data_IF_112837593067
#
_entry.id   IF_112837593067
#
_cell.length_a   1.000
_cell.length_b   1.000
_cell.length_c   1.000
_cell.angle_alpha   90.00
_cell.angle_beta   90.00
_cell.angle_gamma   90.00
#
_symmetry.space_group_name_H-M   'P 1'
#
loop_
_entity.id
_entity.type
_entity.pdbx_description
1 polymer ?
#
# COMPACT_ATOMS: atom_id res chain seq x y z
N UNK A 1 38.30 -19.28 41.27
CA UNK A 1 39.52 -18.11 40.71
C UNK A 1 38.79 -18.54 39.66
N UNK A 2 37.88 -17.78 39.12
CA UNK A 2 37.44 -17.41 37.51
C UNK A 2 38.24 -16.42 36.87
N UNK A 3 38.94 -17.23 35.99
CA UNK A 3 39.98 -16.25 35.05
C UNK A 3 39.36 -15.18 34.37
N UNK A 4 40.12 -13.86 34.32
CA UNK A 4 39.44 -13.12 33.68
C UNK A 4 39.10 -13.15 32.29
N UNK A 5 39.82 -14.29 31.61
CA UNK A 5 39.80 -14.09 30.36
C UNK A 5 38.70 -14.54 29.65
N UNK A 6 37.53 -15.23 30.66
CA UNK A 6 36.16 -15.98 30.39
C UNK A 6 35.07 -15.06 30.03
N UNK A 7 35.04 -13.88 30.41
CA UNK A 7 34.23 -12.34 30.93
C UNK A 7 34.39 -11.77 29.59
N UNK A 8 35.90 -11.61 28.82
CA UNK A 8 35.40 -11.09 27.71
C UNK A 8 34.74 -11.38 26.66
N UNK A 9 35.29 -13.19 26.38
CA UNK A 9 34.33 -13.37 25.14
C UNK A 9 33.25 -13.57 25.28
N UNK A 10 32.48 -13.49 26.67
CA UNK A 10 31.07 -13.48 26.97
C UNK A 10 30.19 -12.34 26.27
N UNK A 11 31.48 -10.84 26.77
CA UNK A 11 30.40 -9.54 26.51
C UNK A 11 30.85 -9.41 25.02
N UNK A 12 31.62 -9.91 23.99
CA UNK A 12 31.71 -10.04 22.61
C UNK A 12 30.75 -10.33 21.76
N UNK A 13 30.44 -11.44 22.15
CA UNK A 13 29.43 -12.60 21.74
C UNK A 13 27.73 -11.97 21.68
N UNK A 14 27.52 -10.67 22.82
CA UNK A 14 25.84 -10.10 23.06
C UNK A 14 26.42 -8.87 22.05
N UNK A 15 27.26 -8.54 21.71
CA UNK A 15 26.86 -7.01 20.48
C UNK A 15 26.57 -7.69 19.28
N UNK A 16 25.97 -8.53 18.68
CA UNK A 16 25.49 -8.83 17.28
C UNK A 16 24.02 -9.15 17.99
N UNK A 17 23.49 -8.54 18.58
CA UNK A 17 22.12 -8.38 18.26
C UNK A 17 21.97 -6.96 17.50
N UNK A 18 22.00 -7.82 15.97
CA UNK A 18 22.09 -7.31 15.33
C UNK A 18 20.37 -6.45 15.04
N UNK A 19 20.28 -5.07 15.49
CA UNK A 19 18.95 -4.67 14.98
C UNK A 19 18.50 -5.12 13.53
N UNK A 20 17.47 -5.44 14.02
CA UNK A 20 16.60 -6.18 12.51
C UNK A 20 16.02 -4.77 12.15
N UNK A 21 16.86 -4.02 11.14
CA UNK A 21 16.19 -2.93 10.02
C UNK A 21 14.89 -3.79 9.95
N UNK A 22 13.84 -2.82 10.73
CA UNK A 22 12.49 -3.31 10.04
C UNK A 22 12.49 -2.43 8.64
N UNK A 23 12.71 -3.45 7.27
CA UNK A 23 13.39 -2.56 6.34
C UNK A 23 11.50 -2.10 5.96
N UNK A 24 11.38 -0.73 5.58
CA UNK A 24 10.35 0.34 5.20
C UNK A 24 9.76 -0.83 4.10
N UNK A 25 8.44 -1.03 4.26
CA UNK A 25 7.57 -1.53 3.03
C UNK A 25 7.43 -0.78 1.80
N UNK A 26 7.94 -0.90 0.68
CA UNK A 26 7.61 -0.61 -0.82
C UNK A 26 5.76 -0.03 -0.53
N UNK A 27 5.68 1.35 -1.01
CA UNK A 27 4.65 1.25 -1.75
C UNK A 27 4.50 1.59 -2.93
N UNK A 28 3.39 1.32 -3.60
CA UNK A 28 2.25 1.91 -4.29
C UNK A 28 1.63 2.75 -4.61
N UNK A 29 1.30 3.81 -4.97
CA UNK A 29 0.25 4.75 -5.01
C UNK A 29 -0.34 4.86 -6.60
N UNK A 30 -1.33 4.16 -7.02
CA UNK A 30 -2.48 4.55 -7.56
C UNK A 30 -3.09 5.78 -8.21
N UNK A 31 -2.83 6.27 -9.09
CA UNK A 31 -3.87 8.00 -9.61
C UNK A 31 -4.38 7.33 -10.85
N UNK A 32 -5.95 7.91 -10.84
CA UNK A 32 -6.48 7.99 -11.88
C UNK A 32 -6.87 9.01 -12.29
N UNK A 33 -6.83 9.89 -13.48
CA UNK A 33 -7.12 10.57 -14.33
C UNK A 33 -8.26 10.89 -13.91
N UNK A 34 -8.81 12.22 -13.93
CA UNK A 34 -9.97 12.87 -13.50
C UNK A 34 -10.73 13.08 -15.03
N UNK A 35 -9.99 12.87 -16.08
CA UNK A 35 -10.57 12.84 -17.67
C UNK A 35 -10.84 11.93 -18.50
N UNK A 36 -11.77 11.33 -18.67
CA UNK A 36 -12.15 9.82 -18.83
C UNK A 36 -12.29 10.00 -20.76
N UNK A 37 -10.72 10.23 -21.17
CA UNK A 37 -10.68 10.36 -22.46
C UNK A 37 -10.68 9.08 -23.54
N UNK A 38 -11.01 7.84 -22.57
CA UNK A 38 -10.99 6.36 -23.25
C UNK A 38 -9.68 5.62 -24.25
N UNK A 39 -8.63 7.11 -23.80
CA UNK A 39 -7.57 6.36 -24.56
C UNK A 39 -6.30 6.38 -24.42
N UNK A 40 -5.71 5.61 -23.31
CA UNK A 40 -4.63 5.07 -22.54
C UNK A 40 -4.56 6.06 -21.59
N UNK A 41 -3.41 5.90 -20.48
CA UNK A 41 -2.65 6.78 -19.38
C UNK A 41 -3.88 6.90 -18.51
N UNK A 42 -4.79 5.60 -18.12
CA UNK A 42 -5.69 6.94 -17.12
C UNK A 42 -5.29 6.37 -15.56
N UNK A 43 -4.90 5.50 -15.93
CA UNK A 43 -4.00 4.77 -14.33
C UNK A 43 -2.71 5.15 -14.88
N UNK A 44 -2.35 6.00 -13.55
CA UNK A 44 -0.53 6.19 -12.79
C UNK A 44 -0.04 5.79 -12.08
N UNK A 45 0.68 5.03 -11.79
CA UNK A 45 1.53 4.39 -10.47
C UNK A 45 2.79 4.79 -10.35
N UNK A 46 2.59 5.47 -8.96
CA UNK A 46 4.09 5.75 -8.71
C UNK A 46 4.46 4.93 -7.02
N UNK A 47 5.88 4.26 -6.98
CA UNK A 47 6.31 3.50 -6.01
C UNK A 47 6.85 4.33 -5.21
N UNK A 48 7.05 3.88 -3.95
CA UNK A 48 8.05 4.62 -3.09
C UNK A 48 8.48 3.65 -2.43
N UNK A 49 9.73 3.72 -1.60
CA UNK A 49 10.41 2.73 -0.78
C UNK A 49 9.86 2.76 0.45
N UNK A 50 8.59 3.83 0.74
CA UNK A 50 8.12 3.19 1.80
C UNK A 50 7.32 5.31 2.48
N UNK A 51 6.48 4.60 3.84
CA UNK A 51 5.45 5.39 3.88
C UNK A 51 6.46 6.92 4.34
N UNK A 52 7.67 6.91 4.91
CA UNK A 52 8.27 8.28 4.54
C UNK A 52 8.98 8.93 3.40
N UNK A 53 9.18 8.14 2.51
CA UNK A 53 9.01 8.73 0.80
C UNK A 53 8.17 9.03 0.34
N UNK A 54 7.05 8.41 0.66
CA UNK A 54 5.42 8.88 0.35
C UNK A 54 5.59 10.82 0.87
N UNK A 55 5.31 10.31 2.60
CA UNK A 55 5.05 12.01 2.83
C UNK A 55 6.24 13.23 2.33
N UNK A 56 7.65 12.57 2.11
CA UNK A 56 8.64 13.41 1.52
C UNK A 56 8.44 13.37 0.36
N UNK A 57 7.36 12.89 -0.30
CA UNK A 57 6.90 12.84 -1.92
C UNK A 57 8.89 12.36 -2.86
N UNK A 58 9.09 11.69 -2.33
CA UNK A 58 10.61 11.34 -2.93
C UNK A 58 10.04 9.72 -3.87
N UNK A 59 10.00 10.01 -5.22
CA UNK A 59 9.51 8.74 -5.72
C UNK A 59 10.91 7.80 -6.52
N UNK A 60 10.47 6.60 -6.06
CA UNK A 60 11.43 5.69 -6.51
C UNK A 60 11.44 5.54 -8.31
N UNK A 61 10.29 5.09 -8.74
CA UNK A 61 9.97 4.83 -10.04
C UNK A 61 8.45 5.00 -10.19
N UNK A 62 7.60 5.38 -11.57
CA UNK A 62 6.50 5.71 -11.53
C UNK A 62 6.59 5.45 -13.16
N UNK A 63 5.34 5.31 -13.55
CA UNK A 63 4.67 4.65 -14.95
C UNK A 63 3.36 4.81 -15.38
N UNK A 64 2.95 5.35 -16.18
CA UNK A 64 1.56 5.08 -17.14
C UNK A 64 1.23 3.52 -17.13
N UNK A 65 0.02 3.14 -16.81
CA UNK A 65 -0.57 1.61 -17.07
C UNK A 65 -1.21 1.56 -18.49
N UNK A 66 -0.87 0.60 -18.76
CA UNK A 66 -1.49 0.41 -20.69
C UNK A 66 -2.81 0.05 -20.39
N UNK A 67 -3.38 -0.58 -19.19
CA UNK A 67 -4.57 -0.52 -18.91
C UNK A 67 -5.81 0.73 -19.47
N UNK A 68 -6.73 0.16 -20.06
CA UNK A 68 -7.53 1.42 -20.42
C UNK A 68 -9.19 1.17 -19.26
N UNK A 69 -9.42 1.76 -18.96
CA UNK A 69 -10.84 1.87 -17.98
C UNK A 69 -11.90 1.96 -19.09
N UNK A 70 -12.89 1.89 -18.89
CA UNK A 70 -14.32 2.16 -19.25
C UNK A 70 -14.21 3.75 -18.83
N UNK A 71 -14.97 4.91 -19.34
CA UNK A 71 -15.19 5.92 -18.48
C UNK A 71 -16.78 5.94 -18.34
N UNK A 72 -17.29 4.91 -17.51
CA UNK A 72 -18.21 4.79 -16.54
C UNK A 72 -17.55 4.01 -15.09
N UNK A 73 -16.63 4.07 -15.38
CA UNK A 73 -15.72 3.57 -13.91
C UNK A 73 -14.93 4.75 -13.31
N UNK A 74 -14.46 3.99 -12.10
CA UNK A 74 -13.41 4.70 -11.80
C UNK A 74 -12.93 3.74 -10.69
N UNK A 75 -11.32 3.99 -10.36
CA UNK A 75 -10.62 2.85 -9.42
C UNK A 75 -11.25 3.25 -8.05
N UNK A 76 -11.84 2.25 -7.66
CA UNK A 76 -11.99 2.07 -5.78
C UNK A 76 -11.12 1.79 -4.89
N UNK A 77 -10.21 1.08 -5.45
CA UNK A 77 -9.02 0.37 -4.57
C UNK A 77 -8.13 -0.35 -5.31
N UNK A 78 -7.07 -0.58 -4.80
CA UNK A 78 -5.88 -1.33 -5.24
C UNK A 78 -5.15 -2.41 -3.48
N UNK A 79 -5.13 -3.65 -3.89
CA UNK A 79 -4.11 -4.57 -2.67
C UNK A 79 -3.96 -5.36 -3.99
N UNK A 80 -2.62 -5.97 -2.85
CA UNK A 80 -1.89 -6.89 -2.83
C UNK A 80 -2.06 -8.26 -2.22
N UNK A 81 -2.54 -9.03 -2.71
CA UNK A 81 -2.55 -10.46 -1.84
C UNK A 81 -1.45 -10.98 -1.56
N UNK A 82 -0.26 -11.19 -1.59
CA UNK A 82 0.90 -12.01 -1.12
C UNK A 82 1.08 -12.83 -2.11
N UNK A 83 0.33 -12.48 -3.92
CA UNK A 83 0.56 -13.44 -4.53
C UNK A 83 0.27 -12.79 -6.29
N UNK A 84 -0.99 -12.21 -6.05
CA UNK A 84 -1.48 -10.73 -7.09
C UNK A 84 -1.55 -9.71 -6.56
N UNK A 85 -1.77 -8.25 -7.61
CA UNK A 85 -2.40 -7.10 -7.25
C UNK A 85 -4.01 -7.18 -8.07
N UNK A 86 -5.01 -6.81 -7.14
CA UNK A 86 -6.58 -7.04 -7.06
C UNK A 86 -6.75 -5.44 -7.38
N UNK A 87 -7.12 -5.16 -8.71
CA UNK A 87 -7.61 -4.05 -8.80
C UNK A 87 -9.36 -3.74 -8.11
N UNK A 88 -9.79 -2.71 -8.04
CA UNK A 88 -11.45 -2.87 -7.69
C UNK A 88 -11.55 -1.54 -8.37
N UNK A 89 -12.68 -1.55 -9.64
CA UNK A 89 -13.18 -0.60 -10.49
C UNK A 89 -14.80 -0.42 -9.91
N UNK A 90 -15.05 0.40 -9.74
CA UNK A 90 -16.36 0.91 -9.68
C UNK A 90 -17.13 1.49 -10.29
N UNK A 91 -18.68 1.32 -11.17
CA UNK A 91 -18.87 1.91 -11.66
C UNK A 91 -19.49 3.77 -11.27
N UNK A 92 -19.37 4.73 -11.87
CA UNK A 92 -19.95 5.85 -11.52
C UNK A 92 -21.49 6.45 -11.56
N UNK A 93 -22.05 5.21 -12.21
CA UNK A 93 -23.43 5.24 -11.72
C UNK A 93 -23.92 4.13 -11.21
N UNK A 94 -24.80 4.45 -10.60
CA UNK A 94 -25.55 3.34 -9.54
C UNK A 94 -26.42 2.26 -10.49
N UNK A 95 -26.06 1.26 -10.02
CA UNK A 95 -26.89 -0.12 -11.04
C UNK A 95 -27.78 -0.57 -9.67
N UNK A 96 -29.02 -0.55 -10.03
CA UNK A 96 -29.85 -0.81 -9.45
C UNK A 96 -30.38 -2.38 -9.27
N UNK A 97 -29.01 -3.45 -9.54
CA UNK A 97 -28.63 -4.47 -9.57
C UNK A 97 -27.42 -5.13 -9.92
N UNK A 98 -26.47 -5.33 -9.44
CA UNK A 98 -25.19 -6.24 -9.23
C UNK A 98 -24.14 -6.07 -10.72
N UNK A 99 -23.60 -5.06 -10.92
CA UNK A 99 -22.39 -5.16 -11.79
C UNK A 99 -21.81 -3.54 -11.51
N UNK A 100 -21.97 -3.05 -10.27
CA UNK A 100 -21.42 -2.16 -9.88
C UNK A 100 -19.66 -2.09 -9.77
N UNK A 101 -19.38 -3.40 -9.16
CA UNK A 101 -17.61 -3.50 -8.94
C UNK A 101 -17.26 -4.57 -9.62
N UNK A 102 -16.18 -4.04 -10.37
CA UNK A 102 -15.83 -5.27 -11.09
C UNK A 102 -14.12 -5.37 -10.42
N UNK A 103 -13.40 -6.19 -10.84
CA UNK A 103 -12.30 -6.18 -10.23
C UNK A 103 -11.53 -7.62 -10.97
N UNK A 104 -10.25 -6.87 -11.40
CA UNK A 104 -9.12 -7.44 -12.10
C UNK A 104 -8.17 -7.81 -10.86
N UNK A 105 -7.28 -9.25 -11.72
CA UNK A 105 -6.29 -10.01 -10.87
C UNK A 105 -4.82 -9.37 -11.91
N UNK A 106 -3.83 -9.16 -11.36
CA UNK A 106 -2.71 -8.88 -12.56
C UNK A 106 -1.81 -10.00 -11.70
N UNK A 107 -1.09 -10.57 -11.99
CA UNK A 107 0.16 -11.13 -11.58
C UNK A 107 1.36 -10.79 -11.27
N UNK A 108 1.53 -9.36 -11.32
CA UNK A 108 2.92 -8.71 -10.92
C UNK A 108 2.38 -7.32 -10.75
N UNK A 109 3.21 -6.11 -10.66
CA UNK A 109 2.80 -4.82 -10.56
C UNK A 109 3.24 -4.40 -12.14
N UNK A 110 4.21 -5.61 -13.23
CA UNK A 110 4.32 -5.33 -14.41
C UNK A 110 3.38 -5.54 -14.98
N UNK A 111 2.55 -6.65 -14.98
CA UNK A 111 1.52 -7.00 -16.02
C UNK A 111 0.49 -5.90 -15.33
N UNK A 112 0.00 -5.41 -14.19
CA UNK A 112 -0.40 -4.38 -13.94
C UNK A 112 -0.06 -3.16 -14.84
N UNK A 113 1.28 -2.84 -14.65
CA UNK A 113 1.50 -1.12 -16.24
C UNK A 113 1.32 -1.96 -17.47
N UNK A 114 1.60 -3.26 -17.64
CA UNK A 114 1.69 -3.53 -19.06
C UNK A 114 -0.18 -3.71 -19.89
N UNK A 115 -1.07 -3.88 -18.74
CA UNK A 115 -2.54 -3.51 -18.45
C UNK A 115 -2.74 -5.33 -19.00
N UNK A 116 -2.21 -6.30 -19.00
CA UNK A 116 -1.90 -7.94 -19.04
C UNK A 116 -2.79 -8.25 -17.56
N UNK A 117 -4.10 -8.56 -18.38
CA UNK A 117 -5.42 -8.92 -16.84
C UNK A 117 -4.82 -10.32 -16.82
N UNK A 118 -4.99 -10.66 -15.45
CA UNK A 118 -4.92 -12.37 -15.11
C UNK A 118 -6.17 -12.96 -15.22
N UNK A 119 -6.76 -12.71 -14.60
CA UNK A 119 -8.57 -12.45 -14.64
C UNK A 119 -9.15 -11.78 -14.50
N UNK A 120 -10.83 -11.82 -14.66
CA UNK A 120 -11.60 -10.53 -13.95
C UNK A 120 -12.77 -10.83 -13.63
N UNK A 121 -13.50 -10.17 -13.14
CA UNK A 121 -15.33 -10.57 -13.29
C UNK A 121 -15.67 -9.07 -12.51
N UNK A 122 -16.88 -8.93 -12.69
CA UNK A 122 -18.01 -8.56 -11.85
C UNK A 122 -18.47 -8.74 -10.73
N UNK A 123 -18.31 -8.48 -9.46
CA UNK A 123 -18.67 -8.95 -8.11
C UNK A 123 -20.37 -8.85 -8.02
N UNK A 124 -20.74 -9.71 -7.18
CA UNK A 124 -22.04 -9.50 -6.71
C UNK A 124 -22.16 -9.00 -5.89
N UNK A 125 -21.07 -7.81 -5.38
CA UNK A 125 -21.13 -7.07 -4.46
C UNK A 125 -22.27 -6.24 -4.96
N UNK A 126 -23.28 -4.97 -3.94
CA UNK A 126 -24.04 -3.93 -4.61
C UNK A 126 -23.47 -2.92 -3.43
N UNK A 127 -23.03 -1.85 -4.30
CA UNK A 127 -22.80 -0.55 -3.40
C UNK A 127 -23.99 -0.27 -3.04
N UNK A 128 -24.51 0.25 -1.85
CA UNK A 128 -25.40 1.81 -1.55
C UNK A 128 -25.16 3.09 -2.59
N UNK A 129 -25.96 3.44 -2.95
CA UNK A 129 -25.48 4.70 -3.99
C UNK A 129 -25.96 6.11 -3.05
N UNK A 130 -25.63 6.11 -1.71
CA UNK A 130 -24.81 6.83 -1.06
C UNK A 130 -23.56 7.14 -0.53
N UNK A 131 -22.65 5.91 -1.09
CA UNK A 131 -21.40 5.39 -0.80
C UNK A 131 -20.62 4.78 -2.02
N UNK A 132 -19.36 5.23 -1.85
CA UNK A 132 -18.59 4.64 -3.05
C UNK A 132 -17.25 4.45 -2.21
N UNK A 133 -16.50 3.29 -3.01
CA UNK A 133 -15.15 2.84 -2.60
C UNK A 133 -14.16 3.69 -2.51
N UNK A 134 -13.68 3.26 -1.45
CA UNK A 134 -12.44 4.54 -1.21
C UNK A 134 -11.23 3.82 -0.72
N UNK A 135 -10.78 2.75 -0.91
CA UNK A 135 -9.82 1.96 -0.96
C UNK A 135 -10.44 0.25 -0.60
N UNK A 136 -9.44 -0.63 -0.97
CA UNK A 136 -9.52 -2.20 -0.57
C UNK A 136 -7.93 -2.65 -0.35
N UNK A 137 -7.62 -2.55 0.44
CA UNK A 137 -6.19 -3.52 1.57
C UNK A 137 -6.89 -5.09 1.63
N UNK A 138 -5.50 -5.95 2.03
CA UNK A 138 -5.44 -7.62 2.54
C UNK A 138 -4.58 -7.09 3.16
N UNK A 139 -4.99 -7.76 4.59
CA UNK A 139 -4.78 -7.93 5.92
C UNK A 139 -3.83 -9.12 6.05
N UNK A 140 -3.76 -10.03 5.13
CA UNK A 140 -2.96 -11.13 4.95
C UNK A 140 -3.62 -12.70 5.21
N UNK A 141 -5.45 -12.42 5.57
CA UNK A 141 -6.33 -12.78 5.94
C UNK A 141 -7.15 -12.81 5.38
N UNK A 142 -7.74 -11.64 5.38
CA UNK A 142 -9.43 -10.79 4.55
C UNK A 142 -9.07 -9.66 3.63
N UNK A 143 -9.80 -9.63 2.70
CA UNK A 143 -9.73 -8.42 2.14
C UNK A 143 -10.78 -7.28 2.64
N UNK A 144 -9.93 -6.25 3.17
CA UNK A 144 -11.15 -5.28 3.61
C UNK A 144 -11.37 -3.87 2.67
N UNK A 145 -12.51 -3.94 2.48
CA UNK A 145 -13.34 -2.85 1.34
C UNK A 145 -13.51 -1.56 2.18
N UNK A 146 -12.82 -0.43 2.32
CA UNK A 146 -13.26 0.91 2.82
C UNK A 146 -14.10 1.40 1.37
N UNK A 147 -15.73 1.55 2.11
CA UNK A 147 -16.63 2.87 1.48
C UNK A 147 -16.96 3.81 2.45
N UNK A 148 -16.26 4.84 1.71
CA UNK A 148 -17.08 6.65 1.98
C UNK A 148 -18.16 6.79 1.38
N UNK A 149 -19.29 7.70 2.34
CA UNK A 149 -20.48 8.03 2.15
C UNK A 149 -19.88 9.40 1.50
N UNK A 150 -21.02 8.78 0.23
CA UNK A 150 -20.97 10.61 -0.46
C UNK A 150 -21.64 11.72 -0.32
N UNK A 151 -22.39 11.66 0.79
CA UNK A 151 -22.40 12.87 1.38
C UNK A 151 -22.09 12.78 3.04
N UNK A 152 -21.38 13.99 2.66
CA UNK A 152 -20.70 14.29 4.52
C UNK A 152 -22.61 14.39 5.82
N UNK A 153 -22.18 13.48 6.20
CA UNK A 153 -23.37 13.05 6.96
C UNK A 153 -22.93 13.48 9.06
N UNK A 154 -22.12 14.10 8.95
CA UNK A 154 -21.33 14.62 10.22
C UNK A 154 -21.12 13.60 10.94
N UNK A 155 -20.72 13.40 12.33
CA UNK A 155 -19.71 12.27 12.95
C UNK A 155 -20.56 11.13 13.13
N UNK A 156 -19.50 10.20 12.55
CA UNK A 156 -19.47 8.92 12.77
C UNK A 156 -20.39 7.29 11.98
N UNK A 157 -20.81 7.93 10.83
CA UNK A 157 -21.05 7.23 9.46
C UNK A 157 -20.59 7.67 7.96
N UNK A 158 -19.32 8.40 8.27
CA UNK A 158 -18.64 8.71 6.50
C UNK A 158 -17.85 7.37 5.86
N UNK A 159 -17.60 6.63 7.15
CA UNK A 159 -16.72 5.51 6.84
C UNK A 159 -17.21 4.15 6.92
N UNK A 160 -17.44 3.17 6.03
CA UNK A 160 -18.01 1.74 6.63
C UNK A 160 -17.20 0.67 5.88
N UNK A 161 -16.76 -0.23 6.72
CA UNK A 161 -15.98 -0.84 5.85
C UNK A 161 -16.31 -2.67 6.02
N UNK A 162 -16.15 -3.44 5.31
CA UNK A 162 -16.90 -4.38 4.19
C UNK A 162 -15.30 -5.57 4.68
N UNK A 163 -15.38 -6.80 5.49
CA UNK A 163 -14.47 -7.73 5.28
C UNK A 163 -15.10 -8.76 4.43
N UNK A 164 -14.17 -9.53 3.95
CA UNK A 164 -14.54 -10.55 2.83
C UNK A 164 -13.38 -11.70 3.41
N UNK A 165 -13.69 -12.52 3.62
CA UNK A 165 -12.43 -13.88 4.01
C UNK A 165 -11.59 -13.87 2.81
N UNK A 166 -12.09 -13.87 1.60
CA UNK A 166 -11.32 -14.34 0.29
C UNK A 166 -11.78 -13.59 -0.83
N UNK A 167 -10.92 -13.22 -2.06
CA UNK A 167 -11.14 -12.75 -3.12
C UNK A 167 -12.65 -13.12 -3.78
N UNK A 168 -13.16 -14.33 -4.21
CA UNK A 168 -14.50 -15.08 -4.27
C UNK A 168 -15.00 -14.66 -3.38
N UNK A 169 -14.94 -14.57 -1.98
CA UNK A 169 -16.30 -14.11 -1.54
C UNK A 169 -16.48 -12.39 -1.48
N UNK A 170 -15.35 -11.35 -2.20
CA UNK A 170 -15.23 -10.10 -2.37
C UNK A 170 -16.34 -10.55 -3.89
N UNK A 171 -16.17 -11.65 -4.56
CA UNK A 171 -16.44 -11.55 -6.05
C UNK A 171 -17.91 -12.05 -5.72
N UNK A 172 -18.01 -12.66 -4.70
CA UNK A 172 -19.49 -13.44 -4.52
C UNK A 172 -20.36 -12.26 -3.95
N UNK A 173 -19.86 -11.27 -3.25
CA UNK A 173 -20.90 -10.21 -2.51
C UNK A 173 -21.06 -10.83 -0.93
N UNK A 174 -20.43 -12.06 -0.69
CA UNK A 174 -20.28 -12.72 0.86
C UNK A 174 -19.54 -11.56 1.58
N UNK A 175 -19.84 -10.91 2.14
CA UNK A 175 -19.48 -9.95 3.24
C UNK A 175 -19.61 -11.08 4.55
N UNK A 176 -18.22 -11.07 4.89
CA UNK A 176 -17.97 -12.02 6.63
C UNK A 176 -18.28 -11.38 8.15
N UNK A 177 -17.83 -9.96 7.35
CA UNK A 177 -18.15 -8.76 8.67
C UNK A 177 -18.33 -7.53 8.41
N UNK A 178 -18.82 -6.55 9.12
CA UNK A 178 -19.08 -4.69 8.50
C UNK A 178 -19.00 -4.40 9.69
N UNK A 179 -19.03 -2.88 9.69
CA UNK A 179 -19.07 -2.42 10.68
C UNK A 179 -18.64 -0.47 9.89
N UNK A 180 -19.48 0.41 10.49
CA UNK A 180 -19.25 1.83 10.60
C UNK A 180 -17.78 2.38 11.66
N UNK A 181 -16.66 2.86 10.86
CA UNK A 181 -15.87 3.64 11.74
C UNK A 181 -16.26 4.56 12.50
N UNK A 182 -15.60 5.15 13.71
CA UNK A 182 -16.06 6.45 14.34
C UNK A 182 -15.06 7.44 13.92
N UNK A 183 -14.25 7.11 12.86
CA UNK A 183 -13.22 7.99 12.27
C UNK A 183 -14.56 8.50 11.27
N UNK A 184 -14.47 10.54 11.39
CA UNK A 184 -14.66 11.25 10.83
C UNK A 184 -13.78 12.14 9.81
N UNK A 185 -14.14 11.77 8.60
CA UNK A 185 -13.13 12.74 7.59
C UNK A 185 -13.51 14.20 7.60
N UNK A 186 -12.80 15.17 7.51
CA UNK A 186 -13.18 16.55 7.05
C UNK A 186 -14.03 16.40 5.50
N UNK A 187 -15.09 17.43 5.47
CA UNK A 187 -15.77 17.20 4.24
C UNK A 187 -15.05 18.29 3.36
N UNK A 188 -13.72 18.09 3.33
CA UNK A 188 -12.83 18.52 2.10
C UNK A 188 -12.07 17.69 1.75
N UNK A 189 -11.84 16.76 2.28
CA UNK A 189 -11.39 15.20 1.72
C UNK A 189 -12.03 14.39 1.37
N UNK A 190 -11.89 13.07 0.63
CA UNK A 190 -12.13 12.17 0.86
C UNK A 190 -11.29 10.72 0.10
N UNK A 191 -11.84 9.68 0.81
CA UNK A 191 -10.57 8.58 0.96
C UNK A 191 -10.17 7.94 -0.69
N UNK A 192 -9.04 8.19 -0.70
CA UNK A 192 -8.46 7.77 -1.85
C UNK A 192 -7.54 6.51 -1.83
N UNK A 193 -7.56 5.73 -0.71
CA UNK A 193 -6.84 3.86 -0.13
C UNK A 193 -6.64 4.20 0.78
N UNK A 194 -6.78 2.50 0.62
CA UNK A 194 -6.30 1.66 2.14
C UNK A 194 -5.78 0.50 1.49
N UNK A 195 -4.34 0.60 3.22
CA UNK A 195 -3.60 -0.26 2.58
C UNK A 195 -3.11 -1.11 4.27
N UNK A 196 -2.74 -2.18 3.95
CA UNK A 196 -2.25 -2.93 5.32
C UNK A 196 -1.04 -3.10 5.28
N UNK A 197 0.19 -2.37 5.99
CA UNK A 197 1.50 -2.68 6.03
C UNK A 197 2.40 -4.28 6.61
N UNK A 198 1.46 -4.93 6.83
CA UNK A 198 1.66 -6.08 7.87
C UNK A 198 2.01 -5.86 9.04
N UNK A 199 1.68 -4.71 9.52
CA UNK A 199 1.63 -4.40 10.89
C UNK A 199 0.18 -3.49 11.25
N UNK A 200 0.01 -2.32 10.13
CA UNK A 200 -0.97 -1.22 10.55
C UNK A 200 -1.84 -1.78 9.80
N UNK A 201 -2.61 -0.68 9.69
CA UNK A 201 -3.78 -0.28 9.07
C UNK A 201 -3.56 1.49 8.18
N UNK A 202 -3.35 1.95 6.94
CA UNK A 202 -2.84 3.00 6.52
C UNK A 202 -3.62 3.66 5.29
N UNK A 203 -4.51 4.51 6.12
CA UNK A 203 -5.83 5.30 5.06
C UNK A 203 -4.78 6.35 4.21
N UNK A 204 -5.08 6.47 3.20
CA UNK A 204 -4.79 7.77 2.70
C UNK A 204 -6.34 8.70 2.47
N UNK A 205 -6.22 9.94 2.72
CA UNK A 205 -7.22 11.16 2.38
C UNK A 205 -6.69 12.03 1.21
N UNK A 206 -7.09 12.10 0.08
CA UNK A 206 -7.13 13.22 -0.79
C UNK A 206 -8.29 14.92 -0.78
N UNK A 207 -7.47 15.45 -0.75
CA UNK A 207 -8.37 17.17 -0.73
C UNK A 207 -8.67 17.06 -1.58
N UNK A 208 -10.24 17.33 -1.64
CA UNK A 208 -11.21 17.69 -2.72
C UNK A 208 -10.67 18.61 -3.63
N UNK A 209 -9.99 20.02 -2.93
CA UNK A 209 -9.51 21.14 -3.76
C UNK A 209 -8.14 20.80 -3.72
N UNK A 210 -7.77 21.44 -5.42
CA UNK A 210 -6.68 21.14 -6.16
C UNK A 210 -5.64 22.74 -5.13
N UNK A 211 -5.26 22.47 -4.20
CA UNK A 211 -4.29 23.67 -3.31
C UNK A 211 -3.13 24.37 -3.93
N UNK A 212 -2.30 23.73 -5.11
CA UNK A 212 -1.26 23.65 -5.65
C UNK A 212 0.12 23.88 -5.07
N UNK A 213 0.03 23.59 -3.24
CA UNK A 213 0.87 23.57 -2.67
C UNK A 213 0.49 22.40 -1.68
N UNK A 214 1.82 21.63 -1.81
CA UNK A 214 1.45 20.55 -0.30
C UNK A 214 0.62 20.23 0.61
N UNK A 215 -0.22 19.31 1.19
CA UNK A 215 -1.26 19.35 1.39
C UNK A 215 -2.11 18.44 1.19
N UNK A 216 -2.49 17.86 -0.02
CA UNK A 216 -3.40 17.58 -1.04
C UNK A 216 -3.90 15.90 -0.43
N UNK A 217 -2.22 15.49 -0.24
CA UNK A 217 -2.58 14.06 0.68
C UNK A 217 -2.26 14.10 1.99
N UNK A 218 -3.41 13.29 2.84
CA UNK A 218 -2.84 13.20 4.18
C UNK A 218 -2.57 11.72 4.53
N UNK A 219 -2.23 11.23 5.25
CA UNK A 219 -1.87 9.95 5.11
C UNK A 219 -2.28 9.51 7.08
N UNK A 220 -3.26 8.41 7.33
CA UNK A 220 -3.27 8.33 8.75
C UNK A 220 -3.24 6.79 9.21
N UNK A 221 -2.07 6.08 10.07
CA UNK A 221 -2.01 4.95 10.69
C UNK A 221 -2.67 4.79 11.87
N UNK A 222 -3.12 3.66 11.77
CA UNK A 222 -4.19 2.80 12.80
C UNK A 222 -3.48 1.67 13.51
N UNK A 223 -3.19 1.45 14.62
CA UNK A 223 -2.06 0.22 15.16
C UNK A 223 -3.09 -1.35 14.54
N UNK A 224 -4.00 -1.18 14.19
CA UNK A 224 -5.07 -2.07 14.06
C UNK A 224 -6.19 -2.00 13.19
N UNK A 225 -6.78 -3.02 12.69
CA UNK A 225 -8.52 -2.85 12.26
C UNK A 225 -9.24 -2.11 13.45
N UNK A 226 -9.59 -2.56 14.98
CA UNK A 226 -9.83 -2.13 15.90
C UNK A 226 -9.95 -0.46 16.21
N UNK A 227 -8.52 -0.24 15.96
CA UNK A 227 -8.01 1.14 16.14
C UNK A 227 -8.61 2.12 15.10
N UNK A 228 -8.53 1.34 13.91
CA UNK A 228 -9.26 1.92 12.77
C UNK A 228 -10.86 2.18 12.66
N UNK A 229 -11.74 0.72 13.73
CA UNK A 229 -12.94 1.35 13.60
C UNK A 229 -13.61 2.36 14.81
N UNK A 230 -12.03 2.53 15.83
CA UNK A 230 -12.57 3.09 17.01
C UNK A 230 -12.11 4.54 16.58
N UNK A 231 -11.52 4.92 15.47
CA UNK A 231 -10.91 5.81 14.67
C UNK A 231 -9.90 7.15 15.81
N UNK A 232 -9.02 5.57 16.32
CA UNK A 232 -8.13 5.70 16.92
C UNK A 232 -6.62 5.81 15.96
N UNK A 233 -5.98 7.33 15.57
CA UNK A 233 -4.76 7.35 15.24
C UNK A 233 -3.57 7.26 15.68
N UNK A 234 -2.77 6.61 15.21
CA UNK A 234 -1.33 6.21 15.97
C UNK A 234 -0.68 7.07 15.56
N UNK A 235 -0.69 7.42 14.42
CA UNK A 235 0.39 8.64 13.47
C UNK A 235 -0.60 8.98 12.20
N UNK A 236 0.01 10.66 11.55
CA UNK A 236 -0.36 10.76 10.75
C UNK A 236 0.48 12.00 10.21
N UNK A 237 0.43 12.16 9.06
CA UNK A 237 1.00 13.43 8.36
C UNK A 237 0.40 13.86 6.98
N UNK A 238 0.71 15.09 6.77
CA UNK A 238 0.79 15.65 5.05
C UNK A 238 1.66 15.04 4.37
N UNK A 239 1.06 14.59 3.36
CA UNK A 239 2.55 14.29 2.16
C UNK A 239 2.87 15.55 1.75
N UNK A 240 3.97 16.08 1.29
CA UNK A 240 4.31 16.94 -0.06
C UNK A 240 4.33 16.70 -1.21
N UNK A 241 4.00 15.63 -1.57
CA UNK A 241 3.26 15.25 -2.61
C UNK A 241 1.97 16.02 -3.22
N UNK A 242 2.05 16.29 -4.46
CA UNK A 242 1.01 17.52 -5.03
C UNK A 242 0.67 17.23 -5.84
N UNK A 243 -0.84 16.09 -6.36
CA UNK A 243 -1.22 15.61 -7.25
C UNK A 243 -1.65 16.63 -8.17
N UNK A 244 -1.66 16.15 -9.56
CA UNK A 244 -2.21 17.24 -10.51
C UNK A 244 -3.98 17.41 -10.66
N UNK A 245 -4.02 18.26 -10.74
CA UNK A 245 -5.61 18.62 -10.85
C UNK A 245 -6.61 17.66 -12.03
N UNK A 246 -6.04 16.86 -12.57
CA UNK A 246 -6.76 15.95 -13.90
C UNK A 246 -6.30 14.79 -13.03
N UNK A 247 -5.90 14.65 -11.83
CA UNK A 247 -5.76 12.89 -11.02
C UNK A 247 -6.28 13.38 -9.86
N UNK A 248 -6.80 12.38 -9.03
CA UNK A 248 -7.28 11.44 -8.02
C UNK A 248 -6.63 9.75 -7.91
N UNK A 249 -6.12 9.68 -6.16
CA UNK A 249 -5.81 8.76 -5.52
C UNK A 249 -6.97 7.96 -5.54
N UNK A 250 -6.33 6.45 -6.59
CA UNK A 250 -8.00 5.64 -6.61
C UNK A 250 -6.98 3.93 -5.80
N UNK A 251 -5.90 4.15 -5.09
CA UNK A 251 -5.69 3.14 -4.65
C UNK A 251 -4.02 3.10 -3.39
N UNK A 252 -4.03 2.89 -2.62
CA UNK A 252 -2.93 2.21 -1.93
C UNK A 252 -2.43 0.70 -1.72
N UNK A 253 -1.20 0.72 -1.83
CA UNK A 253 -0.86 -0.83 -1.79
C UNK A 253 0.58 -0.61 -0.67
N UNK A 254 1.08 -1.33 0.51
CA UNK A 254 2.08 -2.03 1.17
C UNK A 254 2.29 -3.39 1.18
N UNK A 255 3.23 -3.60 0.24
CA UNK A 255 3.93 -4.29 -0.20
C UNK A 255 5.07 -5.33 -0.05
N UNK A 256 5.50 -6.44 0.82
CA UNK A 256 6.61 -6.94 0.30
C UNK A 256 7.43 -7.46 -0.64
N UNK A 257 8.48 -6.58 -1.32
CA UNK A 257 8.87 -6.77 -2.86
C UNK A 257 8.99 -8.60 -2.74
N UNK A 258 8.79 -9.16 -3.76
CA UNK A 258 9.12 -10.70 -4.56
C UNK A 258 10.28 -10.64 -4.94
N UNK A 259 11.35 -10.34 -3.82
CA UNK A 259 12.35 -11.16 -4.21
C UNK A 259 13.55 -10.64 -2.69
N UNK A 260 15.00 -11.13 -2.91
CA UNK A 260 15.76 -10.91 -2.01
C UNK A 260 16.48 -9.90 -2.67
N UNK A 261 16.05 -8.69 -1.72
CA UNK A 261 17.05 -7.62 -1.59
C UNK A 261 17.91 -8.17 -1.92
N UNK A 262 19.51 -7.84 -2.94
CA UNK A 262 20.54 -8.07 -3.09
C UNK A 262 21.19 -7.14 -2.53
N UNK A 263 21.75 -7.97 -1.33
CA UNK A 263 22.52 -7.16 -0.62
C UNK A 263 23.88 -7.16 -0.55
N UNK A 264 24.50 -6.22 -1.07
CA UNK A 264 25.43 -6.38 -1.88
C UNK A 264 27.03 -7.13 -1.00
N UNK A 265 27.44 -8.17 -1.49
CA UNK A 265 28.01 -9.02 -0.38
C UNK A 265 28.87 -8.48 0.29
N UNK A 266 29.25 -8.36 1.53
CA UNK A 266 29.91 -7.16 2.24
C UNK A 266 31.04 -7.67 2.19
N UNK A 267 31.88 -6.14 1.89
CA UNK A 267 32.80 -6.07 2.36
C UNK A 267 34.09 -7.06 2.55
N UNK A 268 33.53 -7.26 3.73
CA UNK A 268 34.11 -8.19 4.79
C UNK A 268 35.01 -9.51 4.03
N UNK A 269 34.44 -10.24 2.67
CA UNK A 269 34.89 -10.90 2.16
C UNK A 269 35.95 -10.40 1.21
N UNK A 270 36.30 -9.55 0.96
CA UNK A 270 37.31 -9.09 0.18
C UNK A 270 38.33 -8.53 1.53
N UNK A 271 37.93 -7.70 2.78
CA UNK A 271 38.78 -7.76 3.44
C UNK A 271 39.39 -9.45 4.23
N UNK A 272 38.74 -10.01 3.96
CA UNK A 272 39.12 -11.87 4.80
C UNK A 272 40.18 -12.11 3.60
N UNK A 273 39.76 -11.97 2.08
CA UNK A 273 40.84 -12.06 0.96
C UNK A 273 41.92 -11.58 1.29
N UNK A 274 42.16 -10.06 1.60
CA UNK A 274 43.00 -9.56 1.87
C UNK A 274 43.87 -10.07 2.67
N UNK A 275 43.23 -9.89 4.45
CA UNK A 275 43.58 -10.32 5.62
C UNK A 275 44.85 -12.11 5.73
N UNK A 276 43.52 -12.84 4.96
CA UNK A 276 44.44 -13.71 4.34
C UNK A 276 45.79 -14.00 3.11
N UNK A 277 46.10 -13.60 2.55
CA UNK A 277 46.52 -12.93 1.46
C UNK A 277 48.20 -12.34 2.62
N UNK A 278 47.77 -11.35 3.03
CA UNK A 278 48.96 -10.74 3.73
C UNK A 278 49.41 -11.48 4.86
N UNK A 279 48.71 -12.57 5.63
CA UNK A 279 49.73 -13.25 6.49
C UNK A 279 49.92 -14.58 5.71
N UNK A 280 49.96 -14.95 4.65
CA UNK A 280 50.40 -15.72 3.81
C UNK A 280 52.08 -15.20 3.18
N UNK A 281 51.37 -13.97 2.90
CA UNK A 281 53.05 -12.91 2.09
C UNK A 281 53.53 -13.07 3.55
N UNK A 282 53.16 -12.95 4.88
CA UNK A 282 54.34 -12.46 5.64
C UNK A 282 55.27 -14.10 6.20
N UNK A 283 54.78 -14.96 5.73
CA UNK A 283 55.42 -16.42 6.40
C UNK A 283 56.42 -16.78 5.22
N UNK A 284 56.33 -16.23 4.04
CA UNK A 284 56.94 -16.62 2.96
C UNK A 284 58.70 -15.66 3.47
N UNK A 285 58.84 -14.87 4.02
CA UNK A 285 59.88 -14.21 4.20
C UNK A 285 60.59 -13.88 5.48
N UNK A 286 60.30 -15.31 5.89
CA UNK A 286 61.30 -15.88 7.27
C UNK A 286 61.36 -16.94 7.83
N UNK A 287 61.43 -17.59 6.27
CA UNK A 287 62.84 -18.80 5.87
C UNK A 287 63.51 -18.41 4.68
#
# INVERSE_FOLDING_TARGET
MISRSSLLSLFAAMLYLGSIQSHAMPIDLLLESNDDSGAGNELFLANFDGYQSLIDATINSSSFSQLNINSNFSSGGLAFDGSSYQLLLESDVDGNAGNEVFLASFDSFQSLLDGTVASSSFSQLNINPNFSAGGLAFDGSSYQLLLESDVDSGAGNEIFLAGFDSFQSLLDGTVASSSFSQLNINSNFSAGGLAFDGSSYQLLLESDMDSGAGNEIFLASFDDFQDLLDGIIADSSFSQLNINSNFSAGGLVAYVPDGPVEVPEPASWALLMFGLGTLMLRRRRTR
#
